data_IF_641051528422
#
_entry.id   IF_641051528422
#
_cell.length_a   1.000
_cell.length_b   1.000
_cell.length_c   1.000
_cell.angle_alpha   90.00
_cell.angle_beta   90.00
_cell.angle_gamma   90.00
#
_symmetry.space_group_name_H-M   'P 1'
#
loop_
_entity.id
_entity.type
_entity.pdbx_description
1 polymer ?
#
# COMPACT_ATOMS: atom_id res chain seq x y z
N UNK A 1 -1.19 17.16 20.15
CA UNK A 1 -1.10 16.52 19.03
C UNK A 1 0.30 17.23 18.22
N UNK A 2 1.27 17.43 18.73
CA UNK A 2 2.63 18.22 17.99
C UNK A 2 3.37 17.13 16.85
N UNK A 3 3.24 16.05 16.53
CA UNK A 3 3.64 15.48 15.94
C UNK A 3 3.44 15.14 14.07
N UNK A 4 2.49 15.35 14.15
CA UNK A 4 1.64 15.58 12.59
C UNK A 4 2.43 17.08 12.01
N UNK A 5 1.47 17.74 12.42
CA UNK A 5 2.46 19.50 12.04
C UNK A 5 4.14 19.26 11.30
N UNK A 6 4.54 18.66 12.67
CA UNK A 6 6.36 18.68 12.44
C UNK A 6 6.69 17.79 11.14
N UNK A 7 6.13 16.32 10.85
CA UNK A 7 6.14 15.71 9.70
C UNK A 7 5.24 16.31 8.50
N UNK A 8 4.49 17.34 8.34
CA UNK A 8 3.90 17.82 7.25
C UNK A 8 4.67 18.90 7.09
N UNK A 9 5.87 19.57 7.89
CA UNK A 9 6.06 20.47 8.04
C UNK A 9 7.96 20.09 7.12
N UNK A 10 8.02 18.93 7.41
CA UNK A 10 9.58 18.20 6.96
C UNK A 10 9.04 17.98 5.40
N UNK A 11 8.12 17.14 5.51
CA UNK A 11 7.84 17.17 3.77
C UNK A 11 8.00 18.19 3.00
N UNK A 12 7.22 19.34 3.24
CA UNK A 12 6.94 19.91 2.39
C UNK A 12 8.60 21.08 1.99
N UNK A 13 9.17 21.00 3.09
CA UNK A 13 11.22 21.65 3.02
C UNK A 13 11.70 20.64 2.69
N UNK A 14 11.63 19.35 2.34
CA UNK A 14 12.10 18.21 1.66
C UNK A 14 11.46 18.47 -0.39
N UNK A 15 10.40 18.44 -0.25
CA UNK A 15 9.83 19.30 -1.73
C UNK A 15 10.47 20.03 -2.08
N UNK A 16 11.02 21.20 -1.15
CA UNK A 16 11.03 22.76 -2.07
C UNK A 16 13.02 22.49 -2.28
N UNK A 17 13.38 21.82 -1.32
CA UNK A 17 14.85 21.23 -0.95
C UNK A 17 15.57 20.77 -2.22
N UNK A 18 14.55 20.03 -2.52
CA UNK A 18 14.78 19.00 -3.86
C UNK A 18 13.84 19.33 -5.30
N UNK A 19 13.50 20.37 -5.33
CA UNK A 19 12.82 20.62 -6.25
C UNK A 19 12.00 19.77 -6.91
N UNK A 20 11.09 19.49 -6.18
CA UNK A 20 10.11 18.24 -5.98
C UNK A 20 8.59 18.98 -6.19
N UNK A 21 7.53 18.38 -6.96
CA UNK A 21 6.38 19.28 -6.76
C UNK A 21 5.22 18.12 -6.03
N UNK A 22 3.95 18.71 -5.90
CA UNK A 22 2.93 17.95 -5.32
C UNK A 22 1.92 18.07 -6.36
N UNK A 23 1.67 16.79 -7.28
CA UNK A 23 0.32 17.10 -8.38
C UNK A 23 -1.19 17.65 -7.02
N UNK A 24 -1.43 18.83 -7.19
CA UNK A 24 -2.95 19.42 -6.93
C UNK A 24 -4.16 18.75 -7.35
N UNK A 25 -4.23 18.25 -8.72
CA UNK A 25 -5.75 17.59 -9.29
C UNK A 25 -5.42 16.01 -9.35
N UNK A 26 -3.99 15.23 -8.98
CA UNK A 26 -4.67 13.79 -8.23
C UNK A 26 -5.37 13.77 -7.00
N UNK A 27 -5.73 14.89 -6.04
CA UNK A 27 -6.42 15.06 -5.34
C UNK A 27 -5.53 14.29 -3.70
N UNK A 28 -6.11 13.74 -2.62
CA UNK A 28 -4.91 12.96 -1.96
C UNK A 28 -5.04 11.29 -2.65
N UNK A 29 -4.11 11.56 -3.38
CA UNK A 29 -4.02 10.27 -4.39
C UNK A 29 -2.74 9.33 -3.40
N UNK A 30 -2.34 9.90 -2.29
CA UNK A 30 -1.62 9.06 -1.94
C UNK A 30 0.18 8.99 -2.22
N UNK A 31 0.44 10.01 -3.26
CA UNK A 31 2.05 10.41 -3.70
C UNK A 31 2.52 11.47 -3.19
N UNK A 32 3.39 11.55 -2.32
CA UNK A 32 4.18 12.38 -1.49
C UNK A 32 4.65 13.56 -2.61
N UNK A 33 5.52 13.19 -3.21
CA UNK A 33 6.08 14.64 -4.33
C UNK A 33 6.02 13.63 -6.27
N UNK A 34 6.77 14.85 -6.63
CA UNK A 34 6.99 14.07 -8.42
C UNK A 34 8.56 15.40 -8.68
N UNK A 35 8.87 14.40 -9.67
CA UNK A 35 10.10 15.05 -9.92
C UNK A 35 10.15 14.60 -11.40
N UNK A 36 10.07 16.17 -12.05
CA UNK A 36 10.05 16.28 -14.06
C UNK A 36 11.73 15.49 -13.95
N UNK A 37 11.94 15.18 -14.81
CA UNK A 37 13.36 14.96 -15.31
C UNK A 37 13.36 14.49 -17.08
N UNK A 38 13.92 15.44 -17.64
CA UNK A 38 13.72 15.20 -19.07
C UNK A 38 12.45 15.46 -19.62
N UNK A 39 11.65 13.72 -19.91
CA UNK A 39 10.46 13.54 -20.39
C UNK A 39 9.73 12.71 -20.10
N UNK A 40 10.39 12.59 -18.72
CA UNK A 40 9.51 11.92 -17.38
C UNK A 40 9.24 12.54 -16.00
N UNK A 41 8.10 11.85 -16.18
CA UNK A 41 7.20 12.65 -15.03
C UNK A 41 7.56 11.00 -13.49
N UNK A 42 8.28 11.29 -12.35
CA UNK A 42 8.75 10.25 -11.66
C UNK A 42 8.19 10.42 -10.42
N UNK A 43 7.55 9.36 -9.67
CA UNK A 43 6.74 9.34 -8.49
C UNK A 43 7.31 9.41 -7.58
N UNK A 44 7.89 9.72 -6.33
CA UNK A 44 8.02 10.19 -5.09
C UNK A 44 7.35 9.60 -3.80
N UNK A 45 8.08 8.56 -2.59
CA UNK A 45 7.67 8.43 -1.63
C UNK A 45 8.24 8.99 -0.85
N UNK A 46 8.30 10.37 -0.02
CA UNK A 46 8.81 11.16 1.47
C UNK A 46 8.90 10.07 2.54
N UNK A 47 9.75 10.26 2.81
CA UNK A 47 9.89 9.75 4.57
C UNK A 47 10.58 10.77 5.29
N UNK A 48 10.77 10.71 7.03
CA UNK A 48 11.74 11.41 7.63
C UNK A 48 11.75 10.63 9.02
N UNK A 49 13.03 10.45 9.65
CA UNK A 49 13.12 9.67 10.73
C UNK A 49 14.62 10.66 11.52
N UNK A 50 13.91 10.65 13.07
CA UNK A 50 15.22 11.14 13.72
C UNK A 50 15.45 10.00 14.94
N UNK A 51 15.39 8.52 14.96
CA UNK A 51 15.76 7.42 15.78
C UNK A 51 16.34 6.47 14.33
N UNK A 52 16.64 6.98 13.21
CA UNK A 52 17.23 5.46 12.42
C UNK A 52 16.17 5.09 11.71
N UNK A 53 14.97 3.99 12.33
CA UNK A 53 14.23 3.46 11.69
C UNK A 53 13.19 4.45 10.66
N UNK A 54 12.60 4.00 9.55
CA UNK A 54 12.01 4.37 8.92
C UNK A 54 10.28 3.69 9.03
N UNK A 55 9.34 4.32 9.49
CA UNK A 55 8.29 3.90 9.35
C UNK A 55 7.79 4.12 8.34
N UNK A 56 6.79 2.67 7.70
CA UNK A 56 6.70 3.14 6.17
C UNK A 56 4.98 3.32 6.25
N UNK A 57 3.75 2.17 6.49
CA UNK A 57 2.65 2.27 7.00
C UNK A 57 1.84 1.64 7.93
N UNK A 58 0.77 1.72 8.14
CA UNK A 58 -0.39 1.03 9.43
C UNK A 58 -0.29 -0.05 9.21
N UNK A 59 -1.01 -0.88 7.74
CA UNK A 59 -1.09 -2.22 7.26
C UNK A 59 -0.58 -2.59 6.44
N UNK A 60 0.44 -2.92 6.08
CA UNK A 60 1.25 -3.16 4.68
C UNK A 60 0.72 -4.33 4.03
N UNK A 61 0.51 -4.40 2.90
CA UNK A 61 -0.21 -5.58 1.87
C UNK A 61 -0.42 -4.97 0.45
N UNK A 62 -0.73 -6.17 -0.01
CA UNK A 62 -0.53 -6.22 -1.45
C UNK A 62 -1.02 -4.92 -2.40
N UNK A 63 -1.87 -4.17 -2.07
CA UNK A 63 -2.00 -2.67 -2.42
C UNK A 63 -0.65 -1.78 -2.58
N UNK A 64 -0.51 -1.72 -1.13
CA UNK A 64 1.76 -1.30 -1.04
C UNK A 64 2.52 -1.36 -1.94
N UNK A 65 2.75 -2.96 -1.71
CA UNK A 65 3.69 -4.16 -2.76
C UNK A 65 3.43 -3.33 -4.60
N UNK A 66 2.22 -3.02 -4.51
CA UNK A 66 1.98 -2.91 -5.97
C UNK A 66 2.29 -1.48 -6.30
N UNK A 67 1.75 -0.31 -5.10
CA UNK A 67 2.03 0.92 -5.08
C UNK A 67 3.36 1.08 -5.55
N UNK A 68 4.14 0.70 -4.51
CA UNK A 68 5.57 0.93 -4.54
C UNK A 68 6.71 0.60 -5.12
N UNK A 69 6.51 -0.76 -6.09
CA UNK A 69 7.25 -1.18 -7.03
C UNK A 69 7.96 -0.47 -7.75
N UNK A 70 7.55 0.81 -8.25
CA UNK A 70 8.04 1.73 -9.37
C UNK A 70 8.32 3.19 -8.36
N UNK A 71 8.49 3.09 -7.19
CA UNK A 71 8.53 4.43 -6.57
C UNK A 71 9.88 4.38 -6.23
N UNK A 72 10.13 5.84 -6.52
CA UNK A 72 12.04 6.63 -5.82
C UNK A 72 11.64 7.03 -4.42
N UNK A 73 12.34 6.65 -3.16
CA UNK A 73 11.68 7.24 -2.35
C UNK A 73 13.28 8.30 -1.70
N UNK A 74 12.24 9.29 -1.32
CA UNK A 74 13.59 10.13 -0.48
C UNK A 74 13.17 9.77 1.06
N UNK A 75 14.50 10.07 1.89
CA UNK A 75 14.29 9.55 3.40
C UNK A 75 15.24 10.48 3.93
N UNK A 76 14.66 11.93 4.70
CA UNK A 76 15.50 12.53 5.63
C UNK A 76 15.86 11.82 6.95
N UNK A 77 17.11 11.87 7.10
CA UNK A 77 17.90 11.81 8.60
C UNK A 77 17.77 12.52 9.70
N UNK A 78 17.50 13.16 10.38
CA UNK A 78 17.72 14.13 11.91
C UNK A 78 17.96 13.56 12.83
N UNK A 79 18.93 12.59 12.85
CA UNK A 79 19.88 12.03 14.15
C UNK A 79 21.25 12.75 14.74
N UNK A 80 20.65 12.93 15.97
CA UNK A 80 21.99 13.26 16.83
C UNK A 80 22.47 14.90 16.09
N UNK A 81 21.52 15.20 15.93
CA UNK A 81 21.90 16.95 15.59
C UNK A 81 22.39 16.93 13.94
N UNK A 82 22.59 15.64 13.54
CA UNK A 82 23.08 15.95 12.15
C UNK A 82 21.76 15.92 11.34
N UNK A 83 21.39 16.56 9.87
CA UNK A 83 20.16 16.52 9.01
C UNK A 83 21.30 15.90 7.27
N UNK A 84 20.64 15.03 6.90
CA UNK A 84 20.94 14.57 5.96
C UNK A 84 20.05 13.40 5.02
N UNK A 85 20.07 13.28 3.69
CA UNK A 85 19.12 12.82 3.09
C UNK A 85 19.48 11.90 2.15
N UNK A 86 18.56 10.86 1.83
CA UNK A 86 19.34 9.31 0.74
C UNK A 86 18.25 9.23 0.08
N UNK A 87 18.55 9.16 -1.46
CA UNK A 87 17.67 8.48 -2.47
C UNK A 87 17.61 6.75 -2.38
N UNK A 88 16.73 6.12 -2.56
CA UNK A 88 16.52 4.91 -2.81
C UNK A 88 15.73 4.63 -4.51
N UNK A 89 16.32 4.05 -5.05
CA UNK A 89 15.59 3.91 -6.01
C UNK A 89 14.36 2.42 -5.91
N UNK A 90 13.53 2.65 -6.85
CA UNK A 90 12.81 1.52 -7.31
C UNK A 90 13.80 0.11 -6.94
N UNK A 91 14.62 -0.36 -8.02
CA UNK A 91 15.56 -1.88 -7.80
C UNK A 91 15.93 -1.67 -6.51
N UNK A 92 16.41 -0.55 -6.02
CA UNK A 92 17.10 -0.67 -4.29
C UNK A 92 16.28 -0.72 -3.51
N UNK A 93 14.88 -0.54 -3.39
CA UNK A 93 13.62 -0.85 -2.15
C UNK A 93 12.96 -1.99 -2.85
N UNK A 94 13.29 -2.63 -3.72
CA UNK A 94 12.68 -4.11 -4.32
C UNK A 94 12.72 -4.89 -3.28
N UNK A 95 14.00 -4.96 -2.73
CA UNK A 95 14.51 -6.44 -2.00
C UNK A 95 13.66 -6.44 -1.00
N UNK A 96 13.61 -4.99 0.36
CA UNK A 96 12.83 -5.40 1.25
C UNK A 96 11.89 -5.26 0.79
N UNK A 97 11.03 -4.48 -0.07
CA UNK A 97 9.45 -4.80 -0.41
C UNK A 97 9.33 -6.43 -0.62
N UNK A 98 9.91 -6.93 -1.73
CA UNK A 98 9.48 -8.51 -1.45
C UNK A 98 10.11 -9.26 -0.47
N UNK A 99 11.07 -9.39 0.54
CA UNK A 99 11.01 -9.21 2.05
C UNK A 99 9.61 -9.36 2.60
N UNK A 100 8.83 -8.64 2.86
CA UNK A 100 7.79 -8.22 3.07
C UNK A 100 6.85 -8.71 2.57
N UNK A 101 6.45 -8.61 1.68
CA UNK A 101 5.75 -10.00 0.32
C UNK A 101 5.81 -11.03 0.76
N UNK A 102 6.84 -11.84 0.91
CA UNK A 102 7.12 -12.76 1.43
C UNK A 102 7.14 -13.10 2.97
N UNK A 103 6.73 -12.39 3.66
CA UNK A 103 6.41 -12.13 5.43
C UNK A 103 5.07 -12.99 4.71
N UNK A 104 4.17 -11.74 4.38
CA UNK A 104 2.51 -12.14 4.03
C UNK A 104 1.98 -12.96 3.09
N UNK A 105 2.89 -13.35 2.76
CA UNK A 105 2.85 -14.91 1.70
C UNK A 105 1.24 -15.49 2.14
N UNK A 106 2.17 -15.99 2.90
CA UNK A 106 1.43 -17.76 3.64
C UNK A 106 0.04 -17.68 4.26
N UNK A 107 -0.58 -16.18 4.93
CA UNK A 107 -1.71 -15.91 5.35
C UNK A 107 -3.02 -15.49 4.31
N UNK A 108 -2.22 -14.69 2.86
CA UNK A 108 -2.76 -14.50 2.11
C UNK A 108 -3.38 -16.39 0.66
N UNK A 109 -2.21 -17.07 1.25
CA UNK A 109 -2.27 -17.92 0.39
C UNK A 109 -3.65 -18.66 1.26
N UNK A 110 -3.12 -18.74 2.77
CA UNK A 110 -4.22 -19.17 3.66
C UNK A 110 -5.88 -18.81 3.34
N UNK A 111 -5.85 -17.44 3.03
CA UNK A 111 -6.98 -16.86 2.51
C UNK A 111 -7.79 -17.30 1.64
N UNK A 112 -7.35 -17.60 0.46
CA UNK A 112 -7.42 -18.32 -0.72
C UNK A 112 -7.82 -19.72 -0.46
N UNK A 113 -6.97 -20.15 -0.10
CA UNK A 113 -7.21 -21.69 0.86
C UNK A 113 -8.61 -22.68 1.06
N UNK A 114 -9.20 -21.45 2.42
CA UNK A 114 -9.78 -21.21 4.00
C UNK A 114 -11.03 -21.26 2.37
N UNK A 115 -11.53 -19.97 2.09
CA UNK A 115 -12.28 -19.38 1.51
C UNK A 115 -12.87 -20.05 0.49
N UNK A 116 -12.29 -21.03 -0.25
CA UNK A 116 -12.75 -22.02 -1.15
C UNK A 116 -13.24 -22.89 -0.85
N UNK A 117 -12.79 -23.69 0.32
CA UNK A 117 -13.21 -24.65 1.14
C UNK A 117 -14.57 -24.62 1.74
N UNK A 118 -14.77 -23.28 1.82
CA UNK A 118 -16.55 -23.24 2.16
C UNK A 118 -17.65 -23.65 1.64
N UNK A 119 -18.47 -24.71 2.06
CA UNK A 119 -19.36 -25.48 0.92
C UNK A 119 -20.44 -24.87 1.61
N UNK A 120 -22.11 -25.04 1.01
CA UNK A 120 -23.78 -25.33 1.29
C UNK A 120 -23.76 -25.26 2.49
N UNK A 121 -23.14 -26.36 3.17
CA UNK A 121 -23.88 -26.21 4.65
C UNK A 121 -23.22 -25.47 6.04
N UNK A 122 -22.17 -24.73 5.33
CA UNK A 122 -21.53 -23.67 6.07
C UNK A 122 -22.06 -22.42 5.80
N UNK A 123 -22.70 -22.20 4.80
CA UNK A 123 -24.00 -20.81 4.27
C UNK A 123 -24.80 -21.08 5.33
N UNK A 124 -25.50 -22.39 4.86
CA UNK A 124 -27.19 -22.47 5.71
C UNK A 124 -26.46 -22.53 7.08
N UNK A 125 -25.75 -22.81 7.84
CA UNK A 125 -25.50 -22.26 9.10
C UNK A 125 -25.25 -21.17 9.51
N UNK A 126 -24.97 -20.13 8.81
CA UNK A 126 -24.48 -18.49 8.89
C UNK A 126 -25.89 -17.99 8.59
N UNK A 127 -26.47 -17.89 7.50
CA UNK A 127 -27.42 -16.86 6.58
C UNK A 127 -28.56 -17.87 6.90
N UNK A 128 -29.06 -19.19 7.41
CA UNK A 128 -30.02 -19.89 6.85
C UNK A 128 -30.55 -20.56 5.95
N UNK A 129 -31.07 -21.44 5.53
CA UNK A 129 -31.63 -22.35 4.32
C UNK A 129 -32.57 -21.50 3.56
N UNK A 130 -32.18 -20.98 2.40
CA UNK A 130 -33.26 -20.34 1.83
C UNK A 130 -33.22 -20.94 0.39
N UNK A 131 -34.25 -20.96 -0.67
CA UNK A 131 -34.40 -20.97 -1.87
C UNK A 131 -33.71 -20.04 -2.50
N UNK A 132 -34.16 -19.27 -2.26
CA UNK A 132 -33.53 -17.48 -2.80
C UNK A 132 -33.28 -17.04 -1.60
N UNK A 133 -32.30 -15.96 -2.09
CA UNK A 133 -31.57 -15.20 -1.11
C UNK A 133 -31.83 -13.39 -1.63
N UNK A 134 -32.00 -12.44 -0.68
CA UNK A 134 -32.37 -10.82 -1.32
C UNK A 134 -30.56 -10.33 -1.02
N UNK A 135 -31.27 -9.24 -1.76
CA UNK A 135 -30.20 -8.00 -1.56
C UNK A 135 -29.69 -7.64 -0.42
N UNK A 136 -30.77 -7.50 0.29
CA UNK A 136 -30.09 -7.37 1.97
C UNK A 136 -29.53 -8.58 2.57
N UNK A 137 -29.87 -10.26 2.49
CA UNK A 137 -29.46 -11.10 2.62
C UNK A 137 -27.50 -10.81 2.36
N UNK A 138 -27.30 -10.68 1.03
CA UNK A 138 -26.07 -10.00 0.79
C UNK A 138 -24.88 -9.19 1.41
N UNK A 139 -26.09 -8.15 1.46
CA UNK A 139 -25.08 -6.96 2.55
C UNK A 139 -24.55 -7.24 3.28
N UNK A 140 -26.05 -7.73 4.25
CA UNK A 140 -25.47 -7.94 5.52
C UNK A 140 -24.68 -9.44 5.94
N UNK A 141 -24.44 -10.25 4.95
CA UNK A 141 -23.04 -11.27 4.93
C UNK A 141 -22.25 -10.29 4.41
N UNK A 142 -22.03 -9.75 3.38
CA UNK A 142 -20.77 -9.30 2.72
C UNK A 142 -20.23 -7.63 3.27
N UNK A 143 -21.10 -7.34 4.68
CA UNK A 143 -20.80 -6.08 5.08
C UNK A 143 -20.79 -4.85 4.32
N UNK A 144 -21.36 -4.87 2.89
CA UNK A 144 -21.70 -3.58 1.77
C UNK A 144 -20.53 -3.70 1.90
N UNK A 145 -19.25 -4.23 1.08
CA UNK A 145 -17.99 -4.36 0.80
C UNK A 145 -18.31 -4.03 -1.05
N UNK A 146 -18.74 -4.86 -1.26
CA UNK A 146 -19.36 -4.63 -3.07
C UNK A 146 -19.88 -2.86 -2.98
N UNK A 147 -20.08 -2.73 -4.18
CA UNK A 147 -20.64 -1.32 -4.55
C UNK A 147 -22.10 -1.86 -4.59
N UNK A 148 -23.13 -1.01 -4.99
CA UNK A 148 -24.67 -1.06 -5.51
C UNK A 148 -24.54 -2.07 -6.70
N UNK A 149 -23.78 -1.50 -7.75
CA UNK A 149 -23.50 -2.17 -9.22
C UNK A 149 -22.82 -3.57 -9.23
N UNK A 150 -21.97 -3.67 -8.18
CA UNK A 150 -21.54 -5.18 -8.58
C UNK A 150 -22.44 -5.98 -7.82
N UNK A 151 -23.44 -5.27 -6.97
CA UNK A 151 -24.08 -6.93 -6.05
C UNK A 151 -25.36 -7.08 -6.95
N UNK A 152 -25.90 -6.08 -7.55
CA UNK A 152 -26.82 -5.96 -8.97
C UNK A 152 -26.23 -7.26 -10.00
N UNK A 153 -25.57 -6.98 -10.19
CA UNK A 153 -24.47 -7.68 -11.06
C UNK A 153 -24.65 -9.41 -11.17
N UNK A 154 -24.77 -9.78 -9.53
CA UNK A 154 -24.10 -10.43 -9.20
C UNK A 154 -25.34 -11.41 -8.70
N UNK A 155 -26.19 -10.89 -8.92
CA UNK A 155 -27.93 -11.66 -9.26
C UNK A 155 -28.02 -12.72 -10.46
N UNK A 156 -28.37 -13.58 -10.03
CA UNK A 156 -28.38 -14.73 -10.72
C UNK A 156 -30.06 -15.66 -10.86
N UNK A 157 -30.31 -14.77 -10.39
CA UNK A 157 -32.15 -15.42 -10.27
C UNK A 157 -33.02 -14.00 -9.90
N UNK A 158 -34.50 -13.62 -10.09
CA UNK A 158 -35.41 -13.03 -10.66
C UNK A 158 -35.35 -12.14 -9.32
N UNK A 159 -34.51 -11.27 -8.95
CA UNK A 159 -34.74 -9.77 -7.97
C UNK A 159 -33.99 -10.78 -6.73
N UNK A 160 -32.88 -11.77 -7.12
CA UNK A 160 -32.12 -12.33 -5.97
C UNK A 160 -30.89 -13.11 -6.52
N UNK A 161 -30.63 -13.79 -5.31
CA UNK A 161 -29.41 -14.59 -5.39
C UNK A 161 -29.81 -16.21 -5.04
N UNK A 162 -29.21 -17.10 -6.08
CA UNK A 162 -29.35 -18.67 -5.46
C UNK A 162 -28.16 -19.02 -4.55
N UNK A 163 -28.36 -20.33 -3.93
CA UNK A 163 -27.46 -20.69 -3.04
C UNK A 163 -26.03 -20.70 -3.55
N UNK A 164 -25.70 -21.22 -4.27
CA UNK A 164 -24.99 -21.27 -5.12
C UNK A 164 -24.15 -20.08 -5.40
N UNK A 165 -24.93 -18.67 -5.50
CA UNK A 165 -23.87 -17.42 -5.84
C UNK A 165 -23.80 -16.97 -4.75
N UNK A 166 -24.90 -17.31 -3.29
CA UNK A 166 -24.57 -16.46 -2.22
C UNK A 166 -23.47 -16.87 -0.82
N UNK A 167 -23.26 -18.30 -1.59
CA UNK A 167 -21.68 -19.24 -1.37
C UNK A 167 -20.78 -18.24 -1.61
N UNK A 168 -20.60 -17.66 -3.09
CA UNK A 168 -19.80 -17.17 -3.35
C UNK A 168 -19.47 -16.03 -2.67
N UNK A 169 -19.97 -14.76 -2.16
CA UNK A 169 -20.59 -14.06 -1.42
C UNK A 169 -19.94 -14.46 -0.13
N UNK A 170 -20.16 -15.19 0.63
CA UNK A 170 -19.33 -16.28 1.64
C UNK A 170 -17.92 -16.33 1.14
N UNK A 171 -17.68 -16.96 0.18
CA UNK A 171 -16.47 -17.36 0.13
C UNK A 171 -15.25 -15.76 0.33
N UNK A 172 -15.65 -14.92 -0.66
CA UNK A 172 -15.46 -13.38 -0.59
C UNK A 172 -15.29 -12.85 0.46
N UNK A 173 -16.14 -12.99 1.81
CA UNK A 173 -15.67 -12.54 2.53
C UNK A 173 -15.29 -12.77 3.69
N UNK A 174 -14.95 -14.41 3.38
CA UNK A 174 -14.15 -15.10 4.49
C UNK A 174 -12.69 -14.69 3.72
N UNK A 175 -12.42 -14.48 2.85
CA UNK A 175 -11.30 -13.98 2.12
C UNK A 175 -10.80 -12.71 2.78
N UNK A 176 -11.42 -11.88 2.43
CA UNK A 176 -11.51 -10.46 2.67
C UNK A 176 -11.20 -10.37 4.21
N UNK A 177 -11.68 -11.01 5.19
CA UNK A 177 -11.63 -11.36 6.55
C UNK A 177 -10.27 -11.41 6.94
N UNK A 178 -10.24 -12.55 6.76
CA UNK A 178 -8.42 -13.04 7.14
C UNK A 178 -7.61 -12.56 5.95
N UNK A 179 -8.05 -11.78 4.90
CA UNK A 179 -6.65 -11.07 4.30
C UNK A 179 -6.25 -9.40 5.45
N UNK A 180 -7.55 -8.84 5.81
CA UNK A 180 -7.45 -7.86 6.22
C UNK A 180 -6.63 -8.07 7.65
N UNK A 181 -6.52 -9.16 8.49
CA UNK A 181 -6.01 -9.56 9.18
C UNK A 181 -4.65 -10.27 8.90
N UNK A 182 -3.60 -10.10 7.68
CA UNK A 182 -2.72 -11.15 7.41
C UNK A 182 -2.03 -9.38 6.59
N UNK A 183 -2.48 -8.38 7.05
CA UNK A 183 -1.22 -7.54 6.80
C UNK A 183 -0.20 -7.21 7.87
N UNK A 184 1.12 -6.90 7.37
CA UNK A 184 2.14 -6.75 8.65
C UNK A 184 2.10 -4.96 8.86
N UNK A 185 1.57 -4.92 10.16
CA UNK A 185 1.79 -3.50 10.73
C UNK A 185 2.69 -2.79 11.33
N UNK A 186 2.60 -1.95 10.90
CA UNK A 186 4.10 -1.02 10.42
C UNK A 186 5.43 -1.39 10.88
N UNK A 187 5.75 -2.10 9.75
CA UNK A 187 6.89 -2.32 9.18
C UNK A 187 8.19 -1.02 8.98
N UNK A 188 9.20 -1.54 9.29
CA UNK A 188 10.34 -0.27 9.29
C UNK A 188 11.15 -0.98 8.35
N UNK A 189 11.79 0.08 7.79
CA UNK A 189 13.32 -0.14 7.12
C UNK A 189 14.27 0.37 8.40
N UNK A 190 14.83 -0.71 8.38
CA UNK A 190 16.43 -0.32 9.43
C UNK A 190 17.02 0.35 9.19
N UNK A 191 18.20 0.89 9.80
CA UNK A 191 18.98 1.57 9.43
C UNK A 191 20.27 1.51 8.87
N UNK A 192 20.55 -0.01 9.20
CA UNK A 192 21.34 -0.52 8.63
C UNK A 192 20.77 -0.86 7.23
N UNK A 193 19.63 -0.90 6.24
CA UNK A 193 19.47 -1.05 5.20
C UNK A 193 19.70 0.42 4.04
N UNK A 194 20.28 1.58 4.83
CA UNK A 194 20.70 2.68 3.81
C UNK A 194 22.16 2.85 4.39
N UNK A 195 22.93 1.72 4.88
CA UNK A 195 24.56 2.19 4.76
C UNK A 195 25.23 2.47 4.22
N UNK A 196 25.18 1.89 2.55
CA UNK A 196 25.83 1.81 1.56
C UNK A 196 25.39 2.78 0.23
N UNK A 197 24.08 3.64 1.06
CA UNK A 197 23.47 4.26 0.20
C UNK A 197 24.41 5.87 -0.05
N UNK A 198 24.70 6.76 -0.59
CA UNK A 198 25.39 7.60 -0.42
C UNK A 198 24.28 8.70 1.07
N UNK A 199 24.73 9.33 0.97
CA UNK A 199 24.18 10.72 1.95
C UNK A 199 24.39 11.92 1.04
N UNK A 200 23.16 12.80 0.99
CA UNK A 200 23.14 13.78 0.78
C UNK A 200 22.75 15.10 1.47
N UNK A 201 24.01 15.66 1.37
CA UNK A 201 23.83 16.69 2.38
C UNK A 201 24.08 18.61 1.87
N UNK A 202 24.10 18.61 0.45
CA UNK A 202 24.34 19.65 0.04
C UNK A 202 24.18 19.72 -1.75
N UNK A 203 23.81 20.68 -2.38
CA UNK A 203 22.88 20.68 -3.85
C UNK A 203 21.96 19.60 -3.68
N UNK A 204 21.10 19.88 -3.38
CA UNK A 204 20.20 18.81 -2.82
C UNK A 204 19.72 18.41 -4.07
N UNK A 205 18.71 19.57 -4.91
CA UNK A 205 18.13 18.77 -6.18
C UNK A 205 18.81 18.63 -7.40
N UNK A 206 20.02 19.06 -7.25
CA UNK A 206 21.28 18.68 -8.32
C UNK A 206 21.43 16.99 -8.27
N UNK A 207 22.20 16.56 -6.87
CA UNK A 207 22.57 15.45 -6.16
C UNK A 207 21.55 14.41 -6.72
N UNK A 208 20.04 14.65 -6.05
CA UNK A 208 18.93 13.81 -6.71
C UNK A 208 18.95 13.71 -8.08
N UNK A 209 18.60 14.89 -8.86
CA UNK A 209 18.91 14.85 -10.17
C UNK A 209 20.41 13.23 -10.96
N UNK A 210 21.58 14.05 -10.27
CA UNK A 210 22.58 12.97 -10.42
C UNK A 210 21.95 11.45 -10.43
N UNK A 211 21.98 11.22 -9.29
CA UNK A 211 21.24 9.77 -8.66
C UNK A 211 19.85 9.07 -9.46
N UNK A 212 19.49 10.16 -9.61
CA UNK A 212 17.86 9.34 -10.25
C UNK A 212 18.39 9.39 -12.07
N UNK A 213 19.16 9.73 -12.53
CA UNK A 213 19.53 9.44 -14.20
C UNK A 213 20.79 8.67 -13.64
N UNK A 214 21.58 8.32 -12.69
CA UNK A 214 22.58 6.93 -12.83
C UNK A 214 21.39 5.26 -12.64
N UNK A 215 20.38 5.83 -11.85
CA UNK A 215 19.64 4.59 -11.87
C UNK A 215 18.96 4.54 -13.10
N UNK A 216 18.65 5.71 -13.73
CA UNK A 216 17.39 5.56 -15.43
C UNK A 216 18.43 5.01 -16.03
N UNK A 217 19.53 5.52 -16.21
CA UNK A 217 20.57 4.95 -17.34
C UNK A 217 21.57 3.62 -16.91
N UNK A 218 20.70 3.08 -15.67
CA UNK A 218 21.02 1.49 -15.44
C UNK A 218 20.23 0.67 -15.91
N UNK A 219 18.85 0.61 -16.33
CA UNK A 219 17.58 -0.09 -16.80
C UNK A 219 17.65 -0.54 -18.31
#
# INVERSE_FOLDING_TARGET
MPGNFQDDDREDTMRELFNLYKDEEEGRSGIDAFLDIDTKTLPFELKTTSNGSVTTVRDFGPDHITKWKNKHWLIGFFINGVEYYKYVSPLAMSEWIAEKEKYISPDFSLAEIASVKLRLIDLYKIVGKKKKYTLEDARTLHKKQYTKKEYLALQDVENGYSPAKMLNILKDRARYLIERGSTLNNPHIPLSYFEDIPKITKNHAVALREEVQEYLDSL
#
